data_IF_322337453757
#
_entry.id   IF_322337453757
#
_cell.length_a   1.000
_cell.length_b   1.000
_cell.length_c   1.000
_cell.angle_alpha   90.00
_cell.angle_beta   90.00
_cell.angle_gamma   90.00
#
_symmetry.space_group_name_H-M   'P 1'
#
loop_
_entity.id
_entity.type
_entity.pdbx_description
1 polymer ?
#
# COMPACT_ATOMS: atom_id res chain seq x y z
N UNK A 1 31.61 8.70 3.39
CA UNK A 1 30.50 9.58 3.42
C UNK A 1 30.00 9.77 1.59
N UNK A 2 29.22 8.89 1.40
CA UNK A 2 28.88 8.87 -0.07
C UNK A 2 27.40 10.23 -0.19
N UNK A 3 27.89 11.00 -0.92
CA UNK A 3 27.06 12.01 -1.24
C UNK A 3 25.64 11.11 -1.73
N UNK A 4 24.43 11.47 -1.42
CA UNK A 4 23.31 10.76 -1.64
C UNK A 4 23.03 12.14 -2.98
N UNK A 5 23.20 11.46 -4.20
CA UNK A 5 22.70 11.86 -5.33
C UNK A 5 20.86 12.20 -4.91
N UNK A 6 20.83 13.96 -5.25
CA UNK A 6 19.67 14.81 -5.25
C UNK A 6 18.84 13.75 -6.24
N UNK A 7 17.96 13.15 -5.97
CA UNK A 7 16.54 12.62 -6.52
C UNK A 7 15.53 14.15 -6.73
N UNK A 8 15.69 14.22 -7.95
CA UNK A 8 14.88 15.53 -8.06
C UNK A 8 13.54 15.27 -8.66
N UNK A 9 12.27 15.09 -7.68
CA UNK A 9 11.02 15.01 -8.08
C UNK A 9 10.78 16.12 -8.54
N UNK A 10 11.04 15.85 -10.02
CA UNK A 10 10.05 16.72 -11.11
C UNK A 10 8.66 16.64 -10.05
N UNK A 11 8.56 18.01 -9.57
CA UNK A 11 7.47 18.40 -9.37
C UNK A 11 6.49 18.72 -10.44
N UNK A 12 4.76 17.74 -9.87
CA UNK A 12 3.84 17.33 -11.58
C UNK A 12 2.64 19.03 -12.00
N UNK A 13 2.90 19.10 -12.96
CA UNK A 13 2.01 19.65 -13.33
C UNK A 13 0.79 19.85 -12.30
N UNK A 14 -0.06 20.61 -11.70
CA UNK A 14 -0.82 21.06 -11.00
C UNK A 14 -2.12 20.86 -11.64
N UNK A 15 -3.17 19.82 -11.53
CA UNK A 15 -4.65 19.72 -11.67
C UNK A 15 -5.29 20.30 -10.83
N UNK A 16 -5.78 21.53 -10.85
CA UNK A 16 -6.81 22.18 -9.49
C UNK A 16 -7.87 20.61 -9.44
N UNK A 17 -8.15 20.91 -8.14
CA UNK A 17 -8.91 19.90 -7.23
C UNK A 17 -10.25 19.56 -7.73
N UNK A 18 -10.79 21.08 -8.17
CA UNK A 18 -11.79 21.69 -8.92
C UNK A 18 -12.53 20.68 -10.09
N UNK A 19 -11.51 20.19 -11.36
CA UNK A 19 -11.60 19.44 -12.30
C UNK A 19 -11.44 18.02 -12.26
N UNK A 20 -11.17 17.54 -11.24
CA UNK A 20 -10.65 15.71 -11.08
C UNK A 20 -12.43 15.01 -11.02
N UNK A 21 -12.66 14.33 -11.99
CA UNK A 21 -13.47 13.83 -12.82
C UNK A 21 -13.18 12.38 -12.14
N UNK A 22 -14.14 11.20 -11.20
CA UNK A 22 -14.66 9.93 -11.66
C UNK A 22 -15.40 10.18 -12.53
N UNK A 23 -14.61 8.94 -13.21
CA UNK A 23 -15.39 7.84 -14.53
C UNK A 23 -14.96 6.53 -14.55
N UNK A 24 -15.95 5.65 -15.63
CA UNK A 24 -15.71 4.47 -15.49
C UNK A 24 -15.19 4.29 -17.01
N UNK A 25 -13.50 3.94 -16.91
CA UNK A 25 -12.85 3.55 -18.22
C UNK A 25 -13.47 3.21 -19.34
N UNK A 26 -13.42 3.53 -20.35
CA UNK A 26 -13.60 2.79 -21.46
C UNK A 26 -13.01 1.92 -22.27
N UNK A 27 -13.16 0.16 -22.43
CA UNK A 27 -12.88 -0.92 -22.88
C UNK A 27 -12.47 -2.01 -21.78
N UNK A 28 -12.79 -3.09 -22.48
CA UNK A 28 -13.16 -4.42 -22.14
C UNK A 28 -12.32 -4.95 -20.98
N UNK A 29 -10.90 -5.13 -21.25
CA UNK A 29 -10.44 -5.21 -20.32
C UNK A 29 -10.05 -4.89 -18.80
N UNK A 30 -9.26 -3.56 -18.75
CA UNK A 30 -9.32 -2.34 -17.89
C UNK A 30 -10.52 -2.45 -17.38
N UNK A 31 -11.40 -2.14 -17.99
CA UNK A 31 -13.18 -1.80 -17.20
C UNK A 31 -13.62 -3.23 -16.21
N UNK A 32 -13.34 -4.22 -17.09
CA UNK A 32 -13.83 -5.64 -16.30
C UNK A 32 -12.76 -5.57 -14.71
N UNK A 33 -11.38 -5.42 -14.63
CA UNK A 33 -10.87 -5.20 -13.39
C UNK A 33 -10.91 -4.22 -12.75
N UNK A 34 -11.24 -3.40 -12.93
CA UNK A 34 -11.65 -1.97 -12.19
C UNK A 34 -13.02 -1.99 -11.69
N UNK A 35 -14.17 -2.73 -12.32
CA UNK A 35 -15.35 -3.29 -11.99
C UNK A 35 -15.41 -4.45 -10.80
N UNK A 36 -14.85 -5.14 -10.75
CA UNK A 36 -14.81 -5.97 -10.15
C UNK A 36 -14.13 -6.11 -9.09
N UNK A 37 -13.01 -4.78 -8.76
CA UNK A 37 -12.72 -4.12 -7.56
C UNK A 37 -13.18 -3.31 -6.58
N UNK A 38 -14.04 -2.57 -7.58
CA UNK A 38 -15.03 -1.84 -7.38
C UNK A 38 -16.68 -2.28 -6.73
N UNK A 39 -16.78 -3.62 -6.82
CA UNK A 39 -18.25 -4.49 -6.87
C UNK A 39 -17.85 -4.81 -5.02
N UNK A 40 -16.09 -5.57 -5.55
CA UNK A 40 -15.46 -6.65 -4.07
C UNK A 40 -15.55 -5.38 -3.11
N UNK A 41 -15.09 -3.87 -3.04
CA UNK A 41 -15.25 -2.85 -2.08
C UNK A 41 -16.68 -2.55 -1.53
N UNK A 42 -17.83 -2.80 -2.47
CA UNK A 42 -19.39 -2.11 -2.21
C UNK A 42 -19.82 -3.35 -1.91
N UNK A 43 -19.57 -4.18 -1.99
CA UNK A 43 -20.31 -5.58 -1.70
C UNK A 43 -19.72 -6.10 -0.35
N UNK A 44 -18.64 -5.94 0.06
CA UNK A 44 -18.31 -6.17 1.93
C UNK A 44 -18.35 -5.28 2.77
N UNK A 45 -18.53 -5.52 3.82
CA UNK A 45 -18.48 -4.92 5.06
C UNK A 45 -17.03 -3.93 4.82
N UNK A 46 -17.32 -2.60 5.40
CA UNK A 46 -16.09 -1.64 5.80
C UNK A 46 -15.14 -2.44 7.05
N UNK A 47 -15.81 -3.41 7.83
CA UNK A 47 -14.50 -4.12 9.12
C UNK A 47 -13.63 -4.96 8.18
N UNK A 48 -14.40 -5.47 6.89
CA UNK A 48 -13.59 -6.30 5.74
C UNK A 48 -12.40 -5.70 5.45
N UNK A 49 -12.45 -4.35 5.08
CA UNK A 49 -11.80 -3.64 4.44
C UNK A 49 -10.41 -3.24 4.85
N UNK A 50 -9.01 -3.55 4.84
CA UNK A 50 -7.84 -3.26 5.18
C UNK A 50 -7.12 -3.07 4.26
N UNK A 51 -6.59 -1.65 4.32
CA UNK A 51 -5.68 -0.73 3.96
C UNK A 51 -4.17 -0.74 4.52
N UNK A 52 -3.24 -1.50 3.66
CA UNK A 52 -2.06 -1.69 4.14
C UNK A 52 -0.79 -0.74 3.44
N UNK A 53 0.24 -0.51 3.93
CA UNK A 53 1.56 -0.13 3.03
C UNK A 53 2.35 -0.57 4.03
N UNK A 54 3.97 -0.89 3.32
CA UNK A 54 5.02 -0.93 3.84
C UNK A 54 6.39 -0.35 3.28
N UNK A 55 7.35 -0.41 3.90
CA UNK A 55 8.42 0.34 3.85
C UNK A 55 9.56 -1.17 3.86
N UNK A 56 10.87 -0.93 2.80
CA UNK A 56 11.30 -2.31 2.94
C UNK A 56 12.51 -1.98 2.04
N UNK A 57 13.38 -2.85 2.09
CA UNK A 57 14.67 -3.12 1.24
C UNK A 57 14.25 -4.19 0.14
N UNK A 58 14.74 -3.13 -0.94
CA UNK A 58 14.37 -4.02 -2.51
C UNK A 58 15.78 -3.83 -3.23
N UNK A 59 16.17 -5.21 -3.33
CA UNK A 59 17.29 -5.37 -4.70
C UNK A 59 16.69 -5.43 -5.82
N UNK A 60 16.83 -4.49 -6.69
CA UNK A 60 16.25 -4.55 -8.16
C UNK A 60 17.29 -5.13 -9.24
N UNK A 61 18.16 -5.54 -9.11
CA UNK A 61 19.10 -6.32 -9.90
C UNK A 61 19.40 -8.08 -9.56
N UNK A 62 18.79 -8.62 -8.51
CA UNK A 62 19.53 -10.12 -8.58
C UNK A 62 19.00 -10.63 -7.37
N UNK A 63 17.28 -10.49 -7.57
CA UNK A 63 16.44 -11.43 -7.26
C UNK A 63 16.15 -11.76 -5.82
N UNK A 64 16.68 -10.75 -5.46
CA UNK A 64 16.62 -10.89 -3.92
C UNK A 64 15.18 -9.91 -3.26
N UNK A 65 14.35 -11.18 -2.97
CA UNK A 65 13.01 -10.44 -2.48
C UNK A 65 12.77 -9.01 -1.52
N UNK A 66 11.82 -8.28 -1.78
CA UNK A 66 11.63 -7.00 -1.04
C UNK A 66 11.37 -7.50 0.43
N UNK A 67 12.48 -6.99 1.57
CA UNK A 67 12.30 -7.43 2.90
C UNK A 67 11.83 -6.45 3.49
N UNK A 68 10.14 -6.39 3.61
CA UNK A 68 9.87 -5.29 4.48
C UNK A 68 10.33 -4.84 5.82
N UNK A 69 10.63 -3.48 6.12
CA UNK A 69 11.47 -2.95 7.44
C UNK A 69 10.64 -2.48 8.26
N UNK A 70 9.66 -1.85 7.30
CA UNK A 70 8.09 -1.23 8.17
C UNK A 70 6.67 -1.89 7.48
N UNK A 71 5.56 -1.56 8.51
CA UNK A 71 4.57 -2.06 7.82
C UNK A 71 3.75 -0.94 8.88
N UNK A 72 2.61 -0.81 7.33
CA UNK A 72 1.06 -0.11 8.49
C UNK A 72 -0.07 -0.91 7.74
N UNK A 73 -0.89 -0.63 8.90
CA UNK A 73 -2.50 -1.65 8.40
C UNK A 73 -3.32 -0.73 9.33
N UNK A 74 -4.48 -0.32 8.16
CA UNK A 74 -5.69 0.38 9.28
C UNK A 74 -6.59 -0.48 8.93
N UNK A 75 -8.08 -0.58 9.24
CA UNK A 75 -9.15 -0.78 9.37
C UNK A 75 -10.47 0.20 8.53
N UNK A 76 -10.87 -0.10 7.35
CA UNK A 76 -11.58 1.12 6.94
C UNK A 76 -12.75 2.21 7.62
N UNK A 77 -13.41 0.40 8.30
CA UNK A 77 -14.59 1.08 9.17
C UNK A 77 -14.34 1.98 10.72
N UNK A 78 -12.80 2.13 10.75
CA UNK A 78 -12.21 2.23 12.47
C UNK A 78 -11.12 2.72 11.87
N UNK A 79 -10.46 4.18 11.60
CA UNK A 79 -9.11 4.07 11.46
C UNK A 79 -8.30 4.44 12.57
N UNK A 80 -9.06 4.60 13.53
CA UNK A 80 -8.36 4.49 14.84
C UNK A 80 -7.59 3.18 15.27
N UNK A 81 -8.22 2.16 14.99
CA UNK A 81 -7.74 0.67 14.94
C UNK A 81 -6.70 0.18 13.67
N UNK A 82 -5.51 0.95 14.07
CA UNK A 82 -4.52 0.24 13.21
C UNK A 82 -3.78 -0.33 13.87
N UNK A 83 -2.34 -1.24 13.29
CA UNK A 83 -1.01 -1.50 13.84
C UNK A 83 -0.10 -0.65 12.66
N UNK A 84 0.71 -0.48 13.27
CA UNK A 84 2.18 -0.03 12.89
C UNK A 84 3.43 -0.70 13.47
N UNK A 85 4.22 -0.56 12.46
CA UNK A 85 5.87 -0.70 13.71
C UNK A 85 6.92 -1.30 12.66
N UNK A 86 8.58 -1.15 12.67
CA UNK A 86 8.94 -1.78 12.36
C UNK A 86 9.53 -3.39 12.14
N UNK A 87 9.61 -4.07 11.42
CA UNK A 87 9.76 -5.16 11.45
C UNK A 87 11.47 -6.01 11.75
N UNK A 88 11.26 -6.75 12.95
CA UNK A 88 12.31 -7.18 13.33
C UNK A 88 12.77 -9.14 12.72
N UNK A 89 13.23 -9.31 11.90
CA UNK A 89 13.45 -10.83 11.71
C UNK A 89 14.21 -11.57 12.71
N UNK A 90 14.00 -12.60 13.00
CA UNK A 90 15.32 -13.57 14.14
C UNK A 90 16.10 -13.71 13.38
N UNK A 91 16.82 -14.08 12.23
CA UNK A 91 17.96 -13.93 11.65
C UNK A 91 18.53 -12.36 11.72
N UNK A 92 17.90 -11.25 11.68
CA UNK A 92 18.17 -9.90 11.34
C UNK A 92 17.54 -9.41 12.33
N UNK A 93 18.22 -8.91 13.54
CA UNK A 93 17.73 -7.68 14.66
C UNK A 93 17.67 -6.44 14.47
N UNK A 94 18.46 -6.29 13.49
CA UNK A 94 18.63 -4.67 13.05
C UNK A 94 18.42 -4.47 11.60
N UNK A 95 17.92 -3.51 10.56
CA UNK A 95 17.89 -3.13 9.11
C UNK A 95 19.72 -3.30 9.22
N UNK A 96 20.55 -2.43 9.96
CA UNK A 96 22.10 -3.07 9.21
C UNK A 96 22.64 -4.46 9.55
N UNK A 97 22.08 -5.07 9.93
CA UNK A 97 22.23 -6.57 9.62
C UNK A 97 21.60 -7.59 8.34
N UNK A 98 20.66 -6.94 7.88
CA UNK A 98 20.05 -7.32 6.76
C UNK A 98 20.72 -6.87 5.52
N UNK A 99 20.86 -5.23 5.57
CA UNK A 99 21.89 -4.63 5.20
C UNK A 99 23.41 -4.92 4.27
N UNK A 100 23.84 -5.84 5.50
CA UNK A 100 24.91 -6.09 5.31
C UNK A 100 24.93 -7.38 4.83
N UNK A 101 24.19 -8.41 4.64
CA UNK A 101 23.86 -9.60 3.96
C UNK A 101 23.58 -9.18 2.12
N UNK A 102 22.90 -7.96 1.94
CA UNK A 102 22.71 -7.85 0.74
C UNK A 102 24.06 -7.69 -0.26
N UNK A 103 25.02 -7.98 0.16
CA UNK A 103 26.44 -7.44 -0.47
C UNK A 103 26.79 -6.57 -1.42
N UNK A 104 25.66 -5.70 -1.95
CA UNK A 104 25.57 -4.23 -3.18
C UNK A 104 25.24 -3.11 -2.85
N UNK A 105 25.60 -2.13 -1.95
CA UNK A 105 25.50 -1.03 -1.26
C UNK A 105 24.85 -0.32 -2.71
N UNK A 106 24.76 -0.60 -3.60
CA UNK A 106 24.01 0.22 -4.94
C UNK A 106 23.22 -0.47 -5.30
N UNK A 107 22.49 -1.70 -4.75
CA UNK A 107 21.55 -2.47 -5.11
C UNK A 107 19.88 -1.77 -3.56
N UNK A 108 20.96 -1.18 -2.76
CA UNK A 108 19.67 -0.74 -1.30
C UNK A 108 18.84 0.47 -1.59
N UNK A 109 17.56 0.71 -1.62
CA UNK A 109 16.83 1.97 -1.51
C UNK A 109 16.32 1.63 -0.41
N UNK A 110 16.44 2.62 0.40
CA UNK A 110 15.79 2.71 1.64
C UNK A 110 15.10 3.95 2.04
N UNK A 111 13.93 3.76 2.58
CA UNK A 111 12.53 5.02 2.55
C UNK A 111 12.92 4.94 3.72
N UNK A 112 12.72 4.91 5.20
CA UNK A 112 12.37 4.87 6.44
C UNK A 112 13.74 5.04 7.51
N UNK A 113 13.61 5.82 8.84
CA UNK A 113 14.74 6.02 9.31
C UNK A 113 14.33 4.89 10.43
N UNK A 114 14.95 3.97 11.46
CA UNK A 114 14.36 3.29 12.81
C UNK A 114 13.77 3.77 13.59
N UNK A 115 12.86 3.09 14.24
CA UNK A 115 12.62 3.83 15.61
C UNK A 115 11.41 3.03 15.90
N UNK A 116 12.52 1.84 16.72
CA UNK A 116 11.92 0.95 17.72
C UNK A 116 11.22 -0.34 16.43
N UNK A 117 12.28 -1.50 17.25
CA UNK A 117 11.40 -2.78 16.90
C UNK A 117 10.86 -3.41 17.16
N UNK A 118 9.74 -4.10 16.34
CA UNK A 118 8.90 -5.03 16.90
C UNK A 118 9.40 -6.79 16.69
N UNK A 119 9.05 -7.51 16.92
CA UNK A 119 9.41 -8.75 16.24
C UNK A 119 8.32 -9.16 14.89
N UNK A 120 8.47 -10.18 14.20
CA UNK A 120 7.04 -10.59 13.59
C UNK A 120 5.98 -10.86 14.37
N UNK A 121 6.00 -11.75 14.82
CA UNK A 121 5.26 -12.92 15.69
C UNK A 121 4.28 -11.39 16.86
N UNK A 122 4.79 -10.13 16.80
CA UNK A 122 4.29 -9.65 18.11
C UNK A 122 3.66 -8.78 17.10
N UNK A 123 3.72 -8.02 15.78
CA UNK A 123 3.16 -7.51 14.91
C UNK A 123 1.99 -8.51 14.34
N UNK A 124 2.17 -9.89 14.40
CA UNK A 124 1.19 -10.84 13.59
C UNK A 124 0.11 -10.62 14.71
N UNK A 125 0.14 -10.97 16.39
CA UNK A 125 -0.80 -10.78 17.13
C UNK A 125 -1.81 -9.94 17.34
N UNK A 126 -1.10 -8.44 17.09
CA UNK A 126 -1.24 -7.21 17.45
C UNK A 126 -2.65 -7.44 15.92
N UNK A 127 -2.13 -8.17 14.79
CA UNK A 127 -3.27 -7.75 13.57
C UNK A 127 -4.20 -8.87 13.64
N UNK A 128 -3.85 -10.11 14.08
CA UNK A 128 -4.47 -11.35 14.39
C UNK A 128 -5.48 -11.22 15.00
N UNK A 129 -5.22 -10.93 16.78
CA UNK A 129 -5.95 -10.88 17.67
C UNK A 129 -6.32 -9.87 18.33
N UNK A 130 -5.44 -8.68 18.08
CA UNK A 130 -5.69 -7.26 18.58
C UNK A 130 -6.80 -6.75 17.39
N UNK A 131 -6.50 -6.78 16.47
CA UNK A 131 -7.25 -6.47 15.44
C UNK A 131 -8.80 -7.12 14.86
N UNK A 132 -8.43 -8.25 14.61
CA UNK A 132 -9.28 -9.67 14.72
C UNK A 132 -9.27 -9.73 12.51
N UNK A 133 -7.98 -9.43 12.43
CA UNK A 133 -7.93 -10.13 11.37
C UNK A 133 -8.34 -11.35 10.77
N UNK A 134 -8.95 -12.06 9.57
CA UNK A 134 -9.36 -12.97 9.09
C UNK A 134 -9.02 -13.01 7.38
N UNK A 135 -8.26 -14.13 7.44
CA UNK A 135 -7.55 -14.27 6.03
C UNK A 135 -8.47 -14.08 4.92
N UNK A 136 -9.54 -15.14 5.19
CA UNK A 136 -10.61 -15.58 3.93
C UNK A 136 -11.64 -14.39 3.80
N UNK A 137 -12.04 -13.62 4.57
CA UNK A 137 -13.05 -12.52 4.61
C UNK A 137 -12.44 -11.58 4.11
N UNK A 138 -10.94 -11.13 4.09
CA UNK A 138 -10.52 -10.10 3.98
C UNK A 138 -9.92 -9.17 2.85
N UNK A 139 -10.41 -8.14 2.63
CA UNK A 139 -10.20 -7.48 1.44
C UNK A 139 -8.85 -6.06 1.74
N UNK A 140 -8.01 -6.55 1.20
CA UNK A 140 -6.90 -5.86 1.13
C UNK A 140 -6.81 -4.88 0.04
N UNK A 141 -6.44 -3.67 0.50
CA UNK A 141 -6.45 -2.65 -0.27
C UNK A 141 -4.56 -1.99 -0.22
N UNK A 142 -3.98 -1.40 -0.94
CA UNK A 142 -2.69 -1.45 -1.05
C UNK A 142 -2.44 -0.22 -2.22
N UNK A 143 -1.51 0.34 -2.46
CA UNK A 143 -1.49 1.53 -3.34
C UNK A 143 -0.56 1.27 -3.85
N UNK A 144 -0.94 0.58 -4.79
CA UNK A 144 -0.22 0.09 -6.24
C UNK A 144 0.01 -1.55 -6.17
N UNK A 145 0.22 -2.43 -7.27
CA UNK A 145 0.59 -3.78 -6.95
C UNK A 145 1.96 -3.99 -7.16
N UNK A 146 2.77 -3.06 -6.43
CA UNK A 146 4.59 -3.65 -5.65
C UNK A 146 3.90 -4.98 -4.68
N UNK A 147 4.80 -6.14 -5.37
CA UNK A 147 4.84 -7.11 -4.79
C UNK A 147 5.17 -7.26 -2.92
N UNK A 148 5.65 -6.15 -2.79
CA UNK A 148 6.32 -5.78 -1.52
C UNK A 148 5.18 -5.62 -0.35
N UNK A 149 4.25 -4.97 -0.41
CA UNK A 149 2.92 -4.53 0.43
C UNK A 149 2.54 -5.97 0.52
N UNK A 150 1.70 -6.37 -0.32
CA UNK A 150 0.82 -7.45 -0.39
C UNK A 150 1.80 -8.89 -0.18
N UNK A 151 3.42 -8.94 -0.13
CA UNK A 151 4.43 -10.15 0.52
C UNK A 151 4.75 -9.47 2.05
N UNK A 152 4.86 -8.17 2.28
CA UNK A 152 5.09 -8.13 3.39
C UNK A 152 4.01 -8.64 4.60
N UNK A 153 1.83 -8.60 3.88
CA UNK A 153 1.25 -8.93 5.19
C UNK A 153 1.52 -10.45 5.06
N UNK A 154 1.48 -10.96 3.99
CA UNK A 154 1.86 -12.55 4.10
C UNK A 154 2.75 -12.64 4.86
N UNK A 155 4.46 -12.25 4.49
CA UNK A 155 5.31 -12.79 5.51
C UNK A 155 4.99 -12.57 7.00
N UNK A 156 4.33 -11.22 7.60
CA UNK A 156 3.74 -11.27 8.89
C UNK A 156 2.51 -12.07 8.93
N UNK A 157 1.81 -12.90 8.23
CA UNK A 157 0.54 -13.17 8.97
C UNK A 157 1.07 -15.18 8.91
N UNK A 158 2.41 -15.60 7.97
CA UNK A 158 2.81 -16.97 8.46
C UNK A 158 3.85 -16.74 9.29
N UNK A 159 4.24 -15.56 10.24
CA UNK A 159 5.41 -15.78 10.82
C UNK A 159 6.57 -16.26 10.18
N UNK A 160 7.01 -15.79 9.00
CA UNK A 160 7.82 -16.07 7.96
C UNK A 160 8.75 -15.17 7.82
N UNK A 161 9.86 -15.94 9.37
CA UNK A 161 11.55 -15.10 9.14
C UNK A 161 12.62 -15.63 8.22
N UNK A 162 11.88 -16.23 7.09
CA UNK A 162 12.38 -16.62 5.81
C UNK A 162 12.67 -15.79 4.30
N UNK A 163 13.97 -15.86 3.45
CA UNK A 163 14.06 -15.15 2.86
C UNK A 163 12.95 -16.03 1.55
N UNK A 164 11.51 -16.08 1.31
CA UNK A 164 10.55 -17.22 0.48
C UNK A 164 11.49 -16.94 -0.82
N UNK A 165 11.44 -18.34 -1.44
CA UNK A 165 11.61 -19.08 -2.68
C UNK A 165 10.48 -18.97 -3.69
N UNK A 166 10.84 -17.96 -4.54
CA UNK A 166 9.74 -17.27 -5.90
C UNK A 166 8.25 -18.46 -5.65
N UNK A 167 7.67 -19.00 -4.91
CA UNK A 167 6.38 -19.39 -5.15
C UNK A 167 4.90 -19.65 -4.04
N UNK A 168 4.37 -18.83 -4.58
CA UNK A 168 3.20 -18.38 -3.34
C UNK A 168 2.39 -19.42 -3.04
N UNK A 169 2.58 -20.50 -2.34
CA UNK A 169 2.51 -21.77 -1.49
C UNK A 169 1.96 -21.46 -0.25
N UNK A 170 1.56 -19.88 -0.12
CA UNK A 170 0.87 -19.87 1.23
C UNK A 170 -0.07 -20.49 2.14
N UNK A 171 -0.82 -20.45 1.03
CA UNK A 171 -2.23 -21.09 1.59
C UNK A 171 -3.25 -20.10 2.07
N UNK A 172 -2.56 -18.22 1.64
CA UNK A 172 -3.39 -17.28 1.93
C UNK A 172 -4.35 -16.81 1.12
N UNK A 173 -5.92 -16.70 1.33
CA UNK A 173 -7.19 -16.56 0.86
C UNK A 173 -7.65 -15.19 0.46
N UNK A 174 -7.16 -14.32 1.43
CA UNK A 174 -7.64 -12.56 0.94
C UNK A 174 -7.23 -11.91 -0.17
N UNK A 175 -8.52 -11.34 -0.59
CA UNK A 175 -8.22 -10.74 -1.81
C UNK A 175 -7.67 -9.26 -1.52
N UNK A 176 -6.96 -9.01 -3.02
CA UNK A 176 -6.09 -7.93 -2.89
C UNK A 176 -6.83 -6.85 -3.75
N UNK A 177 -7.08 -5.77 -4.01
CA UNK A 177 -7.23 -4.04 -4.71
C UNK A 177 -6.19 -3.03 -4.68
N UNK A 178 -5.67 -3.02 -5.88
CA UNK A 178 -4.67 -2.08 -5.97
C UNK A 178 -5.60 -0.76 -6.40
N UNK A 179 -5.68 0.05 -5.60
CA UNK A 179 -6.12 1.43 -5.19
C UNK A 179 -5.59 2.32 -6.59
N UNK A 180 -3.91 2.76 -6.76
CA UNK A 180 -3.51 3.05 -7.79
C UNK A 180 -3.74 2.72 -9.27
N UNK A 181 -4.58 1.56 -9.39
CA UNK A 181 -4.34 1.30 -10.87
C UNK A 181 -6.13 1.36 -11.12
N UNK A 182 -6.87 1.77 -9.63
CA UNK A 182 -8.25 2.31 -9.87
C UNK A 182 -8.12 3.86 -10.43
N UNK A 183 -7.72 4.74 -9.71
CA UNK A 183 -7.44 5.78 -9.76
C UNK A 183 -6.91 6.23 -11.27
N UNK A 184 -5.85 5.22 -11.36
CA UNK A 184 -5.23 5.63 -13.19
C UNK A 184 -6.29 5.44 -14.48
N UNK A 185 -7.00 4.63 -13.91
CA UNK A 185 -8.48 3.76 -15.17
C UNK A 185 -9.75 4.89 -15.05
N UNK A 186 -10.30 5.36 -13.82
CA UNK A 186 -11.29 6.13 -12.98
C UNK A 186 -11.02 7.62 -12.61
N UNK A 187 -9.88 8.18 -13.10
CA UNK A 187 -9.69 9.44 -13.19
C UNK A 187 -9.20 10.63 -14.53
N UNK A 188 -9.39 11.38 -14.54
CA UNK A 188 -8.67 12.32 -15.92
C UNK A 188 -7.23 13.07 -15.04
N UNK A 189 -6.53 12.26 -14.32
CA UNK A 189 -5.34 12.77 -13.89
C UNK A 189 -4.06 12.47 -14.86
N UNK A 190 -4.88 11.23 -15.90
CA UNK A 190 -3.36 10.82 -17.07
C UNK A 190 -3.05 9.82 -16.13
N UNK A 191 -1.59 9.76 -16.58
CA UNK A 191 -0.78 8.36 -15.64
C UNK A 191 -0.23 8.77 -14.50
N UNK A 192 -1.22 9.10 -13.09
CA UNK A 192 -0.28 9.52 -11.84
C UNK A 192 0.50 8.44 -11.47
N UNK A 193 1.87 8.68 -10.90
CA UNK A 193 2.75 7.54 -10.93
C UNK A 193 2.66 7.37 -9.12
N UNK A 194 2.46 8.21 -8.35
CA UNK A 194 2.26 7.74 -6.87
C UNK A 194 1.42 8.45 -6.12
N UNK A 195 1.42 8.03 -4.91
CA UNK A 195 0.71 8.75 -3.86
C UNK A 195 0.19 9.80 -3.47
N UNK A 196 1.85 10.39 -3.67
CA UNK A 196 1.96 11.46 -2.90
C UNK A 196 1.79 12.52 -4.35
N UNK A 197 1.22 12.50 -5.78
CA UNK A 197 0.77 13.22 -6.75
C UNK A 197 -0.74 13.41 -6.76
N UNK A 198 -1.34 11.60 -6.35
CA UNK A 198 -2.87 11.73 -6.51
C UNK A 198 -3.06 12.42 -5.36
N UNK A 199 -2.41 12.54 -4.03
CA UNK A 199 -2.57 13.04 -2.93
C UNK A 199 -2.86 14.87 -3.48
N UNK A 200 -1.80 15.36 -3.46
CA UNK A 200 -1.61 17.01 -3.67
C UNK A 200 -2.96 16.99 -4.74
N UNK A 201 -3.17 15.86 -5.60
CA UNK A 201 -4.60 16.06 -6.36
C UNK A 201 -5.18 16.53 -5.88
N UNK A 202 -6.02 15.73 -4.39
CA UNK A 202 -7.29 15.33 -4.38
C UNK A 202 -7.03 16.74 -2.71
N UNK A 203 -6.24 16.87 -2.39
CA UNK A 203 -5.81 17.77 -1.44
C UNK A 203 -4.98 18.63 -1.29
N UNK A 204 -4.94 19.96 -1.93
CA UNK A 204 -4.05 20.55 -2.05
C UNK A 204 -3.22 21.44 -0.90
N UNK A 205 -4.48 22.10 -0.22
CA UNK A 205 -4.02 22.51 1.23
C UNK A 205 -3.37 21.75 1.90
N UNK A 206 -3.33 20.19 2.06
CA UNK A 206 -2.77 19.43 3.06
C UNK A 206 -1.35 19.21 2.24
N UNK A 207 -1.04 20.05 0.44
CA UNK A 207 0.01 19.17 -0.19
C UNK A 207 1.30 20.34 0.70
N UNK A 208 1.47 20.98 1.74
CA UNK A 208 2.54 21.53 2.52
C UNK A 208 3.13 20.98 3.43
N UNK A 209 2.45 19.53 4.00
CA UNK A 209 2.71 18.68 5.14
C UNK A 209 3.82 17.73 4.62
N UNK A 210 3.94 17.77 3.73
CA UNK A 210 4.78 16.28 2.63
C UNK A 210 6.05 15.97 3.37
N UNK A 211 6.16 15.72 4.65
CA UNK A 211 7.45 15.70 5.12
C UNK A 211 7.84 13.87 5.18
N UNK A 212 6.57 13.49 5.23
CA UNK A 212 6.69 11.96 5.57
C UNK A 212 6.00 11.04 4.81
N UNK A 213 6.46 11.01 3.58
CA UNK A 213 5.74 9.82 2.56
C UNK A 213 6.79 8.98 2.35
N UNK A 214 7.52 8.65 3.26
CA UNK A 214 8.19 7.33 3.74
C UNK A 214 8.21 6.39 4.83
N UNK A 215 6.94 6.72 5.36
CA UNK A 215 6.30 5.76 6.73
C UNK A 215 4.94 4.95 6.37
N UNK A 216 5.02 4.29 6.94
CA UNK A 216 4.45 3.09 6.28
C UNK A 216 2.79 3.65 6.45
N UNK A 217 2.63 4.07 7.55
CA UNK A 217 1.54 3.94 8.55
C UNK A 217 1.10 5.50 7.99
N UNK A 218 1.57 6.59 7.32
CA UNK A 218 1.35 7.93 6.81
C UNK A 218 0.78 7.43 5.30
N UNK A 219 1.42 6.70 4.91
CA UNK A 219 1.11 6.29 3.58
C UNK A 219 -0.30 5.31 3.49
N UNK A 220 -0.43 4.55 4.60
CA UNK A 220 -1.62 3.50 4.42
C UNK A 220 -3.01 4.68 4.96
N UNK A 221 -2.56 5.50 5.68
CA UNK A 221 -3.36 6.44 6.02
C UNK A 221 -3.90 7.47 4.89
N UNK A 222 -3.26 8.10 4.07
CA UNK A 222 -3.35 8.67 2.77
C UNK A 222 -3.98 7.83 1.96
N UNK A 223 -4.03 6.41 1.91
CA UNK A 223 -4.38 5.62 0.56
C UNK A 223 -5.73 5.25 1.22
N UNK A 224 -6.35 5.37 2.67
CA UNK A 224 -7.61 5.26 3.09
C UNK A 224 -8.50 6.43 3.17
N UNK A 225 -7.70 7.52 2.90
CA UNK A 225 -8.20 8.49 2.92
C UNK A 225 -8.89 8.69 1.49
N UNK A 226 -8.03 8.71 0.63
CA UNK A 226 -8.22 8.76 -1.08
C UNK A 226 -9.58 7.05 -1.07
N UNK A 227 -9.17 6.11 -0.96
CA UNK A 227 -10.52 5.02 -0.92
C UNK A 227 -11.63 5.67 -0.70
N UNK A 228 -12.22 6.52 0.96
CA UNK A 228 -12.77 6.84 1.34
C UNK A 228 -13.63 7.98 0.18
N UNK A 229 -12.54 8.86 -0.53
CA UNK A 229 -13.16 9.94 -1.48
C UNK A 229 -13.39 9.44 -2.52
N UNK A 230 -13.05 7.75 -2.77
CA UNK A 230 -13.60 7.33 -4.16
C UNK A 230 -14.84 6.60 -3.91
N UNK A 231 -15.19 5.86 -2.83
CA UNK A 231 -16.25 5.81 -2.39
C UNK A 231 -17.49 6.20 -2.61
N UNK A 232 -17.38 7.84 -1.91
CA UNK A 232 -18.04 8.96 -1.93
C UNK A 232 -17.85 9.40 -3.46
N UNK A 233 -17.60 9.64 -4.13
CA UNK A 233 -17.72 10.04 -5.73
C UNK A 233 -18.55 8.67 -6.61
N UNK A 234 -18.22 7.63 -6.46
CA UNK A 234 -18.73 6.69 -7.16
C UNK A 234 -20.38 5.99 -6.73
N UNK A 235 -20.91 6.28 -7.76
CA UNK A 235 -22.58 5.97 -7.83
C UNK A 235 -22.90 4.57 -7.07
N UNK A 236 -24.10 4.75 -6.17
CA UNK A 236 -24.03 3.80 -5.18
C UNK A 236 -24.65 2.45 -5.83
N UNK A 237 -24.58 2.37 -6.65
CA UNK A 237 -24.78 1.09 -7.51
C UNK A 237 -24.55 1.06 -8.82
N UNK A 238 -24.14 0.01 -9.67
CA UNK A 238 -22.96 -0.44 -10.85
C UNK A 238 -24.20 -0.31 -11.69
N UNK A 239 -25.59 -0.68 -11.42
CA UNK A 239 -26.72 0.25 -12.38
C UNK A 239 -26.88 1.20 -12.75
N UNK A 240 -26.32 2.33 -12.18
CA UNK A 240 -26.51 3.55 -11.89
C UNK A 240 -25.60 3.74 -13.32
N UNK A 241 -24.45 3.58 -13.74
CA UNK A 241 -23.37 3.48 -14.45
C UNK A 241 -23.40 3.28 -15.80
N UNK A 242 -24.11 2.67 -15.72
CA UNK A 242 -24.90 2.11 -17.41
C UNK A 242 -25.91 3.18 -18.17
N UNK A 243 -26.32 4.48 -17.85
CA UNK A 243 -27.05 5.17 -18.20
C UNK A 243 -26.36 6.87 -18.56
N UNK A 244 -25.36 6.40 -19.86
CA UNK A 244 -24.73 7.55 -19.95
C UNK A 244 -23.85 7.23 -21.35
#
# INVERSE_FOLDING_TARGET
LVASKNFTTACLVHVPTEDINFFLPNGAGTTQTVKDALQLLQKHPREKIWITDSEGLGSTRQGLLATPTEFGIIILSDPQRQASGQVAYASHHTVYSIVQELKDPDAIRWKSIPRRFQTVAKLRGTIVEGLGFVDSEAIVVQWGRTKLDGDALRRILLEDDKVISERDESGLEFKMVDLLQIFRSCTNLGHPWSLSQVWTSFFPAEAEDLCDWRIAMFNASRTCDLLLKLMESLPRSMEELQED
#
